data_IF_951810403001
#
_entry.id   IF_951810403001
#
_cell.length_a   1.000
_cell.length_b   1.000
_cell.length_c   1.000
_cell.angle_alpha   90.00
_cell.angle_beta   90.00
_cell.angle_gamma   90.00
#
_symmetry.space_group_name_H-M   'P 1'
#
loop_
_entity.id
_entity.type
_entity.pdbx_description
1 polymer ?
#
# COMPACT_ATOMS: atom_id res chain seq x y z
N UNK A 1 54.77 -30.22 -6.55
CA UNK A 1 54.83 -29.78 -8.47
C UNK A 1 53.89 -28.97 -9.00
N UNK A 2 54.01 -27.65 -8.55
CA UNK A 2 53.04 -26.40 -9.25
C UNK A 2 53.75 -26.14 -10.14
N UNK A 3 52.77 -26.95 -11.17
CA UNK A 3 52.96 -26.97 -12.48
C UNK A 3 52.18 -25.17 -13.06
N UNK A 4 52.94 -24.05 -13.18
CA UNK A 4 52.38 -22.85 -12.76
C UNK A 4 51.39 -22.59 -14.51
N UNK A 5 50.55 -22.18 -14.05
CA UNK A 5 49.79 -21.82 -15.32
C UNK A 5 50.18 -21.46 -16.49
N UNK A 6 51.13 -20.59 -16.56
CA UNK A 6 51.99 -19.90 -17.60
C UNK A 6 52.77 -21.06 -18.58
N UNK A 7 53.21 -21.83 -18.01
CA UNK A 7 53.86 -23.14 -18.64
C UNK A 7 52.68 -23.77 -19.76
N UNK A 8 51.50 -23.83 -19.32
CA UNK A 8 50.44 -24.00 -19.88
C UNK A 8 49.81 -23.48 -21.54
N UNK A 9 50.18 -21.94 -21.14
CA UNK A 9 49.99 -20.88 -22.07
C UNK A 9 51.20 -21.07 -23.15
N UNK A 10 52.45 -21.45 -22.77
CA UNK A 10 53.83 -21.59 -23.46
C UNK A 10 52.71 -22.92 -24.73
N UNK A 11 52.35 -23.64 -24.22
CA UNK A 11 52.00 -24.92 -25.22
C UNK A 11 51.02 -24.84 -26.05
N UNK A 12 50.13 -23.64 -25.49
CA UNK A 12 48.94 -23.52 -26.72
C UNK A 12 49.55 -23.00 -28.27
N UNK A 13 49.03 -23.30 -29.38
CA UNK A 13 49.83 -22.72 -30.43
C UNK A 13 49.68 -21.20 -30.74
N UNK A 14 50.05 -20.61 -30.95
CA UNK A 14 49.82 -19.08 -30.49
C UNK A 14 48.88 -18.80 -31.99
N UNK A 15 48.30 -19.34 -32.56
CA UNK A 15 46.93 -19.46 -33.58
C UNK A 15 46.12 -19.43 -32.81
N UNK A 16 45.52 -20.39 -31.96
CA UNK A 16 44.67 -20.53 -31.40
C UNK A 16 44.17 -19.46 -30.06
N UNK A 17 45.27 -18.92 -29.73
CA UNK A 17 45.40 -17.96 -28.31
C UNK A 17 44.68 -16.63 -29.60
N UNK A 18 45.43 -16.61 -30.20
CA UNK A 18 44.99 -14.97 -31.36
C UNK A 18 43.42 -15.08 -32.12
N UNK A 19 43.27 -16.65 -32.30
CA UNK A 19 41.97 -16.57 -32.79
C UNK A 19 41.13 -16.19 -31.38
N UNK A 20 41.01 -16.91 -30.60
CA UNK A 20 40.50 -16.72 -29.44
C UNK A 20 40.39 -15.43 -28.51
N UNK A 21 41.06 -14.37 -28.56
CA UNK A 21 41.11 -13.09 -28.27
C UNK A 21 40.58 -12.53 -29.66
N UNK A 22 40.58 -12.79 -30.91
CA UNK A 22 39.92 -12.09 -32.04
C UNK A 22 38.45 -12.14 -32.10
N UNK A 23 37.83 -13.45 -31.26
CA UNK A 23 36.36 -13.83 -31.37
C UNK A 23 36.19 -13.17 -30.02
N UNK A 24 36.89 -12.74 -28.73
CA UNK A 24 36.61 -12.10 -27.69
C UNK A 24 36.28 -10.77 -27.77
N UNK A 25 37.45 -10.19 -28.80
CA UNK A 25 36.93 -8.48 -29.12
C UNK A 25 35.71 -8.45 -29.55
N UNK A 26 35.68 -9.57 -30.83
CA UNK A 26 34.40 -9.49 -31.73
C UNK A 26 33.19 -9.72 -30.60
N UNK A 27 32.93 -10.34 -29.48
CA UNK A 27 31.51 -10.53 -29.02
C UNK A 27 31.95 -8.85 -28.19
N UNK A 28 32.92 -8.82 -27.73
CA UNK A 28 32.48 -7.54 -26.52
C UNK A 28 31.88 -6.04 -27.88
N UNK A 29 32.59 -6.01 -29.01
CA UNK A 29 32.22 -5.15 -29.91
C UNK A 29 30.39 -5.26 -30.56
N UNK A 30 29.84 -6.19 -30.52
CA UNK A 30 28.14 -6.65 -31.16
C UNK A 30 27.28 -6.41 -29.37
N UNK A 31 28.36 -6.85 -28.32
CA UNK A 31 27.28 -6.20 -26.68
C UNK A 31 27.43 -4.49 -27.03
N UNK A 32 29.06 -4.14 -27.42
CA UNK A 32 29.06 -2.43 -27.10
C UNK A 32 27.43 -1.59 -28.24
N UNK A 33 27.68 -2.60 -29.20
CA UNK A 33 26.85 -1.94 -30.38
C UNK A 33 25.38 -2.44 -29.93
N UNK A 34 24.67 -3.65 -29.21
CA UNK A 34 23.63 -3.82 -28.75
C UNK A 34 23.08 -2.60 -27.77
N UNK A 35 23.99 -2.27 -26.55
CA UNK A 35 24.06 -1.12 -25.64
C UNK A 35 23.72 0.06 -26.48
N UNK A 36 24.72 0.89 -27.58
CA UNK A 36 24.59 1.74 -28.08
C UNK A 36 23.10 2.17 -28.88
N UNK A 37 22.66 0.64 -29.28
CA UNK A 37 21.32 0.58 -30.27
C UNK A 37 20.46 0.95 -28.92
N UNK A 38 20.33 0.29 -27.92
CA UNK A 38 19.32 0.27 -27.25
C UNK A 38 19.20 2.02 -26.95
N UNK A 39 20.11 2.28 -26.22
CA UNK A 39 19.93 4.12 -25.62
C UNK A 39 19.83 4.69 -27.30
N UNK A 40 19.88 4.40 -28.37
CA UNK A 40 19.82 5.47 -29.59
C UNK A 40 18.42 5.54 -29.66
N UNK A 41 17.74 4.04 -29.60
CA UNK A 41 16.52 3.93 -29.59
C UNK A 41 15.48 4.59 -28.46
N UNK A 42 15.69 4.97 -27.53
CA UNK A 42 14.84 5.36 -26.26
C UNK A 42 15.16 6.57 -26.08
N UNK A 43 16.44 6.95 -26.76
CA UNK A 43 16.68 8.75 -27.24
C UNK A 43 15.68 9.06 -28.50
N UNK A 44 15.48 7.71 -29.58
CA UNK A 44 14.39 8.58 -30.77
C UNK A 44 12.72 8.33 -29.78
N UNK A 45 12.67 7.31 -29.40
CA UNK A 45 11.07 7.78 -29.01
C UNK A 45 10.49 8.50 -27.74
N UNK A 46 11.83 9.26 -26.93
CA UNK A 46 11.17 10.45 -26.08
C UNK A 46 11.89 11.93 -27.10
N UNK A 47 11.59 11.89 -28.48
CA UNK A 47 11.92 12.94 -28.34
C UNK A 47 10.40 13.22 -29.15
N UNK A 48 10.04 14.53 -28.51
CA UNK A 48 9.03 15.24 -28.60
C UNK A 48 8.21 15.22 -29.71
N UNK A 49 7.09 14.18 -29.90
CA UNK A 49 6.76 14.99 -31.94
C UNK A 49 6.16 15.93 -31.84
N UNK A 50 7.12 16.77 -32.64
CA UNK A 50 6.75 17.99 -33.50
C UNK A 50 6.03 17.66 -34.33
N UNK A 51 4.42 17.41 -33.97
CA UNK A 51 3.61 16.98 -34.77
C UNK A 51 2.97 18.44 -35.44
N UNK A 52 4.07 18.80 -35.72
CA UNK A 52 2.88 20.53 -36.96
C UNK A 52 3.10 19.62 -38.52
N UNK A 53 1.18 19.07 -38.67
CA UNK A 53 0.96 18.59 -39.79
C UNK A 53 -0.20 18.96 -40.16
N UNK A 54 -0.14 20.26 -40.27
CA UNK A 54 -1.54 20.79 -40.93
C UNK A 54 -1.72 20.36 -41.78
N UNK A 55 -2.77 19.05 -42.04
CA UNK A 55 -3.24 18.54 -42.92
C UNK A 55 -4.57 19.36 -44.11
N UNK A 56 -3.35 20.12 -45.34
CA UNK A 56 -4.45 21.06 -45.90
C UNK A 56 -5.66 19.97 -46.98
N UNK A 57 -7.07 20.15 -46.09
CA UNK A 57 -8.14 19.48 -46.78
C UNK A 57 -8.22 20.26 -47.87
N UNK A 58 -7.88 19.94 -48.86
CA UNK A 58 -8.48 20.51 -50.06
C UNK A 58 -10.22 20.52 -49.89
N UNK A 59 -11.06 21.56 -49.78
CA UNK A 59 -12.10 21.90 -50.33
C UNK A 59 -12.76 21.39 -51.96
N UNK A 60 -13.36 20.34 -51.85
CA UNK A 60 -14.18 20.27 -53.37
C UNK A 60 -15.09 19.21 -53.21
N UNK A 61 -16.24 19.45 -53.50
CA UNK A 61 -17.61 18.62 -53.08
C UNK A 61 -18.94 18.98 -52.53
N UNK A 62 -19.21 19.94 -53.90
CA UNK A 62 -20.80 20.19 -53.70
C UNK A 62 -21.54 19.05 -53.73
N UNK A 63 -22.28 18.59 -52.96
CA UNK A 63 -23.90 18.25 -52.84
C UNK A 63 -24.76 18.35 -51.51
N UNK A 64 -25.33 19.77 -51.11
CA UNK A 64 -26.40 19.46 -51.97
C UNK A 64 -27.25 18.28 -50.66
N UNK A 65 -27.85 18.82 -49.36
CA UNK A 65 -29.10 17.84 -48.59
C UNK A 65 -30.17 19.34 -48.36
N UNK A 66 -31.26 19.26 -48.17
CA UNK A 66 -31.88 20.76 -48.05
C UNK A 66 -32.45 21.13 -46.42
N UNK A 67 -32.99 21.96 -46.76
CA UNK A 67 -33.26 22.86 -45.28
C UNK A 67 -33.98 22.04 -44.61
N UNK A 68 -34.55 22.16 -43.47
CA UNK A 68 -34.96 21.60 -42.28
C UNK A 68 -35.88 22.99 -41.96
N UNK A 69 -35.48 24.40 -41.89
CA UNK A 69 -36.45 25.56 -41.92
C UNK A 69 -37.83 25.25 -42.07
N UNK A 70 -38.65 25.99 -41.31
CA UNK A 70 -40.31 26.00 -41.42
C UNK A 70 -40.79 24.73 -41.50
N UNK A 71 -41.43 24.31 -39.85
CA UNK A 71 -42.79 25.04 -39.54
C UNK A 71 -42.92 24.07 -38.09
N UNK A 72 -43.81 25.16 -37.21
CA UNK A 72 -44.14 24.68 -36.31
C UNK A 72 -43.17 25.42 -34.66
N UNK A 73 -43.30 26.72 -34.83
CA UNK A 73 -44.22 28.13 -34.51
C UNK A 73 -44.49 27.81 -32.73
N UNK A 74 -44.07 29.05 -32.20
CA UNK A 74 -45.00 29.40 -31.28
C UNK A 74 -44.32 30.16 -30.08
N UNK A 75 -43.71 31.08 -29.62
CA UNK A 75 -43.15 31.88 -29.08
C UNK A 75 -44.08 31.87 -27.35
N UNK A 76 -43.67 32.14 -25.92
CA UNK A 76 -43.77 33.48 -25.49
C UNK A 76 -42.09 33.69 -24.72
N UNK A 77 -41.71 34.67 -24.90
CA UNK A 77 -40.44 35.56 -24.79
C UNK A 77 -40.35 34.39 -22.44
N UNK A 78 -38.59 33.95 -23.09
CA UNK A 78 -38.32 34.19 -21.63
C UNK A 78 -36.79 34.93 -21.71
N UNK A 79 -36.66 35.81 -20.43
CA UNK A 79 -35.50 35.85 -19.50
C UNK A 79 -34.18 35.51 -20.49
N UNK A 80 -33.08 37.20 -20.94
CA UNK A 80 -31.97 36.77 -21.30
C UNK A 80 -30.96 35.54 -20.53
N UNK A 81 -30.61 34.66 -20.99
CA UNK A 81 -29.99 33.67 -20.99
C UNK A 81 -28.36 33.65 -21.16
N UNK A 82 -27.77 34.21 -20.45
CA UNK A 82 -26.24 34.47 -20.09
C UNK A 82 -25.44 33.37 -21.00
N UNK A 83 -25.16 33.74 -21.91
CA UNK A 83 -24.20 32.95 -23.23
C UNK A 83 -23.21 32.44 -22.18
N UNK A 84 -23.14 30.76 -22.07
CA UNK A 84 -22.33 29.79 -21.56
C UNK A 84 -20.65 30.84 -21.67
N UNK A 85 -19.98 30.41 -20.62
CA UNK A 85 -18.64 31.27 -20.86
C UNK A 85 -17.99 30.39 -21.55
N UNK A 86 -16.71 30.61 -21.94
CA UNK A 86 -16.05 29.69 -23.01
C UNK A 86 -15.37 28.79 -22.18
N UNK A 87 -15.96 27.36 -22.13
CA UNK A 87 -15.27 26.12 -21.87
C UNK A 87 -13.61 26.12 -22.75
N UNK A 88 -13.19 26.39 -21.08
CA UNK A 88 -11.25 26.47 -21.70
C UNK A 88 -10.81 24.53 -22.12
N UNK A 89 -10.84 24.73 -23.39
CA UNK A 89 -10.44 22.89 -23.92
C UNK A 89 -9.09 22.50 -22.87
N UNK A 90 -9.57 21.35 -22.71
CA UNK A 90 -9.51 20.35 -21.45
C UNK A 90 -7.67 20.15 -22.01
N UNK A 91 -6.79 20.21 -21.48
CA UNK A 91 -5.62 19.48 -21.78
C UNK A 91 -5.17 18.31 -22.01
N UNK A 92 -4.97 17.19 -22.57
CA UNK A 92 -5.17 16.11 -22.70
C UNK A 92 -4.60 15.09 -21.78
N UNK A 93 -5.06 14.57 -20.68
CA UNK A 93 -4.86 14.05 -19.60
C UNK A 93 -5.15 14.38 -18.26
N UNK A 94 -5.56 15.65 -18.37
CA UNK A 94 -6.35 16.62 -17.14
C UNK A 94 -8.09 15.89 -17.51
N UNK A 95 -8.62 15.15 -15.99
CA UNK A 95 -9.71 14.56 -15.95
C UNK A 95 -10.36 15.50 -15.27
N UNK A 96 -11.82 15.74 -15.41
CA UNK A 96 -12.71 16.51 -14.16
C UNK A 96 -13.30 15.84 -13.61
N UNK A 97 -12.52 15.75 -11.75
CA UNK A 97 -13.51 14.74 -10.22
C UNK A 97 -13.77 15.41 -10.13
N UNK A 98 -15.21 15.52 -9.24
CA UNK A 98 -16.27 16.03 -8.39
C UNK A 98 -15.60 15.62 -7.03
N UNK A 99 -14.79 16.68 -6.31
CA UNK A 99 -14.61 16.64 -4.60
C UNK A 99 -15.74 15.77 -4.04
N UNK A 100 -15.98 14.79 -3.55
CA UNK A 100 -17.25 14.12 -2.77
C UNK A 100 -17.29 15.19 -1.48
N UNK A 101 -16.27 15.80 -0.66
CA UNK A 101 -16.40 16.84 0.41
C UNK A 101 -17.03 17.82 0.23
N UNK A 102 -16.55 18.63 -0.92
CA UNK A 102 -17.47 20.34 -1.33
C UNK A 102 -18.41 20.32 -2.41
N UNK A 103 -18.06 18.96 -3.11
CA UNK A 103 -18.92 18.56 -4.38
C UNK A 103 -18.65 19.72 -5.86
N UNK A 104 -17.53 20.49 -5.19
CA UNK A 104 -16.92 20.91 -6.51
C UNK A 104 -15.74 20.28 -7.65
N UNK A 105 -16.19 20.68 -8.61
CA UNK A 105 -15.59 20.20 -9.79
C UNK A 105 -14.21 20.66 -10.22
N UNK A 106 -12.83 19.85 -9.90
CA UNK A 106 -11.54 20.15 -10.01
C UNK A 106 -10.87 19.42 -10.89
N UNK A 107 -10.36 20.34 -12.00
CA UNK A 107 -9.02 19.13 -13.01
C UNK A 107 -7.97 18.88 -12.34
N UNK A 108 -8.39 17.56 -12.04
CA UNK A 108 -7.06 16.55 -11.88
C UNK A 108 -6.15 16.08 -12.88
N UNK A 109 -4.98 15.79 -12.52
CA UNK A 109 -4.27 15.07 -13.53
C UNK A 109 -3.54 13.77 -13.13
N UNK A 110 -3.85 12.42 -13.60
CA UNK A 110 -3.00 11.36 -12.69
C UNK A 110 -1.75 10.93 -12.91
N UNK A 111 -1.40 10.94 -11.73
CA UNK A 111 -0.06 10.67 -11.54
C UNK A 111 0.39 9.34 -11.20
N UNK A 112 -0.33 8.84 -10.28
CA UNK A 112 -0.23 7.53 -10.87
C UNK A 112 -1.29 6.22 -10.48
N UNK A 113 -1.46 5.25 -11.26
CA UNK A 113 -2.50 4.16 -11.20
C UNK A 113 -1.67 2.66 -10.30
N UNK A 114 -2.60 2.39 -9.30
CA UNK A 114 -2.48 1.13 -8.79
C UNK A 114 -3.29 0.35 -9.05
N UNK A 115 -2.31 -1.36 -9.84
CA UNK A 115 -3.40 -2.32 -10.41
C UNK A 115 -3.00 -3.56 -9.88
N UNK A 116 -3.91 -4.31 -10.12
CA UNK A 116 -3.62 -5.60 -8.79
C UNK A 116 -3.46 -6.62 -10.05
N UNK A 117 -2.66 -7.58 -10.25
CA UNK A 117 -2.62 -8.61 -11.10
C UNK A 117 -3.57 -9.52 -10.84
N UNK A 118 -4.41 -10.10 -12.16
CA UNK A 118 -5.36 -11.30 -11.78
C UNK A 118 -4.85 -12.43 -12.13
N UNK A 119 -3.50 -12.41 -12.64
CA UNK A 119 -3.11 -14.01 -12.31
C UNK A 119 -1.90 -14.20 -11.33
N UNK A 120 -1.35 -13.50 -10.96
CA UNK A 120 -0.49 -13.35 -10.44
C UNK A 120 -0.77 -12.69 -8.79
N UNK A 121 -2.03 -11.87 -8.69
CA UNK A 121 -2.06 -10.60 -7.31
C UNK A 121 -0.93 -9.91 -7.24
N UNK A 122 0.02 -9.70 -8.29
CA UNK A 122 0.71 -8.63 -7.77
C UNK A 122 0.55 -7.38 -7.52
N UNK A 123 0.95 -6.20 -6.99
CA UNK A 123 0.63 -4.64 -7.60
C UNK A 123 1.44 -4.57 -8.74
N UNK A 124 0.98 -3.62 -9.63
CA UNK A 124 1.51 -3.23 -10.90
C UNK A 124 1.44 -1.76 -10.51
N UNK A 125 2.40 -0.86 -10.28
CA UNK A 125 2.36 0.75 -10.46
C UNK A 125 2.48 1.40 -11.49
N UNK A 126 1.56 2.18 -12.16
CA UNK A 126 1.60 2.72 -13.25
C UNK A 126 2.23 4.24 -13.28
N UNK A 127 3.17 5.07 -13.37
CA UNK A 127 3.79 6.17 -13.17
C UNK A 127 3.83 6.89 -14.40
N UNK A 128 3.03 7.75 -15.07
CA UNK A 128 2.52 8.20 -16.63
C UNK A 128 2.62 7.03 -17.09
N UNK A 129 3.08 6.69 -18.41
CA UNK A 129 3.15 5.70 -19.42
C UNK A 129 4.23 4.71 -19.21
N UNK A 130 4.84 4.62 -17.82
CA UNK A 130 5.51 3.27 -17.95
C UNK A 130 4.82 2.56 -16.13
N UNK A 131 4.35 1.16 -16.95
CA UNK A 131 4.02 0.18 -15.83
C UNK A 131 5.42 -0.27 -14.79
N UNK A 132 5.01 -1.11 -13.72
CA UNK A 132 5.99 -1.30 -13.03
C UNK A 132 5.48 -2.42 -12.36
N UNK A 133 6.32 -3.38 -12.22
CA UNK A 133 6.21 -4.67 -11.35
C UNK A 133 7.22 -4.54 -10.28
N UNK A 134 8.27 -4.24 -10.25
CA UNK A 134 9.02 -3.78 -9.49
C UNK A 134 9.94 -2.71 -9.66
N UNK A 135 9.72 -1.37 -8.42
CA UNK A 135 9.97 -0.55 -8.49
C UNK A 135 11.61 -0.02 -7.82
N UNK A 136 12.06 -1.27 -7.13
CA UNK A 136 14.00 -1.59 -7.14
C UNK A 136 14.53 -1.28 -8.44
N UNK A 137 13.93 -1.65 -9.43
CA UNK A 137 15.64 -1.70 -10.66
C UNK A 137 15.36 -0.48 -11.16
N UNK A 138 14.75 0.74 -11.14
CA UNK A 138 14.61 2.15 -11.75
C UNK A 138 14.42 3.07 -9.97
N UNK A 139 16.26 3.42 -9.70
CA UNK A 139 16.04 4.21 -8.68
C UNK A 139 15.10 5.94 -8.93
N UNK A 140 14.98 6.46 -10.02
CA UNK A 140 14.35 7.37 -10.18
C UNK A 140 13.02 7.39 -10.33
N UNK A 141 12.02 6.26 -10.13
CA UNK A 141 10.61 5.73 -10.44
C UNK A 141 10.28 5.41 -8.88
N UNK A 142 11.61 4.80 -8.16
CA UNK A 142 11.39 4.56 -6.71
C UNK A 142 11.04 6.18 -6.09
N UNK A 143 12.15 7.05 -6.43
CA UNK A 143 12.25 7.98 -5.63
C UNK A 143 10.95 8.94 -5.91
N UNK A 144 10.62 8.95 -7.04
CA UNK A 144 9.19 9.34 -7.46
C UNK A 144 7.53 8.16 -6.63
N UNK A 145 7.75 7.63 -6.89
CA UNK A 145 6.66 6.91 -5.72
C UNK A 145 6.96 7.00 -4.54
N UNK A 146 7.88 7.35 -3.92
CA UNK A 146 8.63 7.72 -2.37
C UNK A 146 7.71 9.31 -2.06
N UNK A 147 7.86 9.87 -2.94
CA UNK A 147 7.73 11.06 -3.07
C UNK A 147 6.22 11.80 -3.24
N UNK A 148 5.68 10.95 -4.12
CA UNK A 148 3.79 10.68 -3.75
C UNK A 148 2.84 10.24 -2.87
N UNK A 149 3.57 9.08 -2.18
CA UNK A 149 3.32 8.55 -0.75
C UNK A 149 3.28 9.45 -0.08
N UNK A 150 4.46 10.08 0.11
CA UNK A 150 4.43 10.86 1.35
C UNK A 150 3.73 11.95 1.15
N UNK A 151 3.31 12.54 -0.12
CA UNK A 151 2.19 13.47 -0.52
C UNK A 151 0.95 13.24 -0.11
N UNK A 152 0.45 11.62 -0.42
CA UNK A 152 -0.60 10.92 -0.08
C UNK A 152 -1.14 11.31 1.45
N UNK A 153 0.26 10.35 2.16
CA UNK A 153 0.06 9.95 3.69
C UNK A 153 -0.49 11.76 4.42
N UNK A 154 0.35 12.77 4.10
CA UNK A 154 -0.18 14.10 4.63
C UNK A 154 -1.74 14.72 4.19
N UNK A 155 -2.40 13.98 3.05
CA UNK A 155 -3.93 14.65 3.06
C UNK A 155 -4.64 13.32 3.54
N UNK A 156 -3.96 12.49 3.82
CA UNK A 156 -4.82 11.56 4.93
C UNK A 156 -4.93 11.99 6.26
N UNK A 157 -3.66 12.18 6.86
CA UNK A 157 -3.46 12.99 8.27
C UNK A 157 -4.29 14.19 8.55
N UNK A 158 -4.03 15.25 7.33
CA UNK A 158 -4.57 16.54 7.21
C UNK A 158 -5.87 15.86 7.54
N UNK A 159 -7.23 15.05 7.00
CA UNK A 159 -7.98 15.14 7.14
C UNK A 159 -8.26 14.61 8.58
N UNK A 160 -7.95 13.87 9.24
CA UNK A 160 -8.16 13.60 10.62
C UNK A 160 -8.20 14.79 11.93
N UNK A 161 -7.32 15.42 11.30
CA UNK A 161 -7.32 16.33 12.24
C UNK A 161 -8.15 17.89 12.34
N UNK A 162 -9.03 17.69 11.45
CA UNK A 162 -10.19 19.05 11.98
C UNK A 162 -11.22 18.53 12.74
N UNK A 163 -11.27 19.07 14.01
CA UNK A 163 -12.29 18.85 14.92
C UNK A 163 -13.15 18.97 14.39
N UNK A 164 -14.11 17.64 15.22
CA UNK A 164 -15.71 17.42 14.60
C UNK A 164 -16.59 18.21 14.68
N UNK A 165 -17.36 19.47 14.21
CA UNK A 165 -18.51 20.30 14.91
C UNK A 165 -19.05 19.77 16.06
N UNK A 166 -18.56 20.40 17.53
CA UNK A 166 -19.02 20.14 18.29
C UNK A 166 -20.52 19.99 18.11
N UNK A 167 -21.46 19.14 18.69
CA UNK A 167 -22.52 19.02 18.63
C UNK A 167 -23.40 20.17 19.02
N UNK A 168 -24.03 21.12 18.42
CA UNK A 168 -24.97 22.00 19.18
C UNK A 168 -25.35 21.96 20.38
N UNK A 169 -25.28 22.66 21.66
CA UNK A 169 -25.44 22.53 22.83
C UNK A 169 -27.09 22.03 22.99
N UNK A 170 -27.41 20.86 22.98
CA UNK A 170 -29.00 20.66 23.38
C UNK A 170 -29.36 21.66 24.18
N UNK A 171 -30.82 22.25 23.18
CA UNK A 171 -31.56 23.06 23.64
C UNK A 171 -32.26 22.57 25.12
N UNK A 172 -32.73 23.26 26.13
CA UNK A 172 -33.40 22.52 27.29
C UNK A 172 -34.66 22.03 26.66
N UNK A 173 -35.15 20.94 26.88
CA UNK A 173 -36.90 20.81 26.56
C UNK A 173 -37.63 21.44 27.49
N UNK A 174 -38.60 21.75 27.21
CA UNK A 174 -39.28 22.72 28.41
C UNK A 174 -40.14 21.42 29.04
N UNK A 175 -40.29 21.35 30.45
CA UNK A 175 -40.76 20.62 31.08
C UNK A 175 -42.40 20.86 30.60
N UNK A 176 -43.45 20.43 30.52
CA UNK A 176 -45.07 19.48 30.39
C UNK A 176 -45.30 18.88 31.44
N UNK A 177 -46.39 19.54 32.45
CA UNK A 177 -46.64 18.68 33.80
C UNK A 177 -47.45 17.24 33.54
N UNK A 178 -47.56 16.77 34.64
CA UNK A 178 -48.20 15.91 35.51
C UNK A 178 -49.22 15.11 34.74
N UNK A 179 -49.49 14.17 34.48
CA UNK A 179 -50.69 13.43 34.89
C UNK A 179 -50.80 12.12 34.96
N UNK A 180 -51.08 11.76 36.20
CA UNK A 180 -51.38 10.63 37.10
C UNK A 180 -51.46 9.09 36.10
N UNK A 181 -50.65 8.01 36.73
CA UNK A 181 -51.06 6.70 36.70
C UNK A 181 -50.54 6.12 37.93
N UNK A 182 -51.23 5.59 38.63
CA UNK A 182 -51.37 4.45 39.77
C UNK A 182 -50.23 3.10 39.09
N UNK A 183 -49.38 3.36 40.08
CA UNK A 183 -48.79 1.80 40.98
C UNK A 183 -48.55 0.48 40.02
N UNK A 184 -47.43 0.51 39.59
CA UNK A 184 -47.04 -1.10 39.89
C UNK A 184 -45.98 -1.08 40.46
N UNK A 185 -45.46 -1.47 41.59
CA UNK A 185 -44.33 -1.48 41.94
C UNK A 185 -43.35 -3.06 41.60
N UNK A 186 -42.02 -2.32 41.22
CA UNK A 186 -41.32 -3.31 40.78
C UNK A 186 -40.25 -3.67 42.24
N UNK A 187 -40.62 -5.34 42.05
CA UNK A 187 -40.16 -6.03 42.87
C UNK A 187 -38.47 -5.77 42.81
N UNK A 188 -37.56 -5.93 44.42
CA UNK A 188 -36.85 -5.68 45.18
C UNK A 188 -35.53 -6.73 44.68
N UNK A 189 -36.68 -7.86 44.26
CA UNK A 189 -35.79 -8.91 43.85
C UNK A 189 -34.72 -9.13 42.97
N UNK A 190 -34.75 -7.77 41.61
CA UNK A 190 -33.66 -8.05 40.67
C UNK A 190 -32.66 -7.91 41.41
N UNK A 191 -31.86 -7.07 42.44
CA UNK A 191 -30.84 -6.12 42.48
C UNK A 191 -29.92 -7.54 42.77
N UNK A 192 -29.97 -8.73 42.61
CA UNK A 192 -29.02 -10.28 42.73
C UNK A 192 -28.36 -10.43 41.89
N UNK A 193 -28.66 -10.30 40.31
CA UNK A 193 -27.83 -10.56 38.98
C UNK A 193 -27.37 -9.19 38.25
N UNK A 194 -26.29 -8.70 39.50
CA UNK A 194 -24.51 -8.01 39.22
C UNK A 194 -24.23 -9.19 38.37
N UNK A 195 -24.05 -9.15 37.11
CA UNK A 195 -22.88 -10.24 36.65
C UNK A 195 -21.54 -9.96 37.33
N UNK A 196 -21.01 -11.08 37.68
CA UNK A 196 -20.09 -11.05 38.38
C UNK A 196 -18.67 -10.07 37.64
N UNK A 197 -18.50 -8.63 38.46
CA UNK A 197 -17.79 -7.54 37.81
C UNK A 197 -15.98 -8.44 37.35
N UNK A 198 -15.99 -8.84 36.48
CA UNK A 198 -14.47 -9.40 36.03
C UNK A 198 -13.33 -8.41 36.62
N UNK A 199 -12.90 -9.21 37.79
CA UNK A 199 -11.78 -8.58 38.83
C UNK A 199 -10.59 -8.39 38.09
N UNK A 200 -9.97 -7.55 37.29
CA UNK A 200 -8.92 -7.05 35.98
C UNK A 200 -7.92 -8.06 36.78
N UNK A 201 -7.30 -9.10 35.80
CA UNK A 201 -6.91 -10.67 35.93
C UNK A 201 -5.45 -9.75 35.94
N UNK A 202 -5.19 -10.11 37.54
CA UNK A 202 -3.31 -9.72 37.77
C UNK A 202 -2.49 -10.62 36.35
N UNK A 203 -1.56 -9.86 35.99
CA UNK A 203 -0.98 -10.13 34.95
C UNK A 203 -0.04 -11.18 34.68
N UNK A 204 0.18 -12.30 34.56
CA UNK A 204 0.95 -13.41 34.68
C UNK A 204 2.11 -12.96 34.62
N UNK A 205 2.85 -13.83 35.22
CA UNK A 205 4.54 -13.47 36.09
C UNK A 205 5.60 -14.03 34.90
N UNK A 206 6.69 -13.42 34.45
CA UNK A 206 7.29 -13.55 33.52
C UNK A 206 8.00 -14.96 33.68
N UNK A 207 8.48 -15.34 32.38
CA UNK A 207 9.34 -16.52 32.86
C UNK A 207 10.69 -16.01 33.79
N UNK A 208 11.43 -17.17 34.15
CA UNK A 208 13.08 -17.12 35.07
C UNK A 208 13.89 -16.39 33.57
N UNK A 209 13.65 -15.97 32.73
CA UNK A 209 14.23 -15.52 32.10
C UNK A 209 14.38 -13.79 31.33
N UNK A 210 13.18 -13.56 31.56
CA UNK A 210 12.87 -12.52 31.99
C UNK A 210 11.95 -12.09 30.49
N UNK A 211 12.30 -13.01 29.87
CA UNK A 211 11.19 -13.25 28.06
C UNK A 211 10.34 -13.48 28.17
N UNK A 212 8.92 -12.98 27.63
CA UNK A 212 7.53 -13.71 27.50
C UNK A 212 7.65 -14.37 26.53
N UNK A 213 7.17 -15.77 26.28
CA UNK A 213 6.66 -16.38 25.15
C UNK A 213 5.67 -15.45 23.92
N UNK A 214 6.63 -15.17 22.69
CA UNK A 214 5.55 -14.53 21.27
C UNK A 214 6.28 -12.85 21.81
N UNK A 215 7.16 -12.72 22.34
CA UNK A 215 8.26 -11.73 22.62
C UNK A 215 8.99 -11.74 21.18
N UNK A 216 8.99 -10.23 20.05
CA UNK A 216 9.80 -10.58 19.04
C UNK A 216 11.19 -10.61 19.55
N UNK A 217 11.72 -11.30 18.91
CA UNK A 217 13.25 -10.77 18.74
C UNK A 217 13.73 -9.53 18.66
N UNK A 218 13.97 -8.99 19.64
CA UNK A 218 14.67 -7.64 19.76
C UNK A 218 15.40 -7.57 18.65
N UNK A 219 15.76 -6.91 17.78
CA UNK A 219 16.79 -6.81 16.51
C UNK A 219 16.72 -5.41 17.05
N UNK A 220 17.96 -5.42 18.02
CA UNK A 220 19.07 -4.28 18.21
C UNK A 220 19.84 -4.11 16.52
N UNK A 221 18.74 -3.93 15.85
CA UNK A 221 19.80 -2.64 14.63
C UNK A 221 20.75 -2.23 15.57
N UNK A 222 21.82 -3.54 15.69
CA UNK A 222 22.85 -3.09 15.94
C UNK A 222 23.74 -1.91 14.74
N UNK A 223 23.52 -0.44 15.10
CA UNK A 223 24.34 0.68 14.66
C UNK A 223 25.78 -0.03 14.95
N UNK A 224 25.60 -0.83 14.15
CA UNK A 224 27.25 -0.99 13.63
C UNK A 224 26.71 0.10 12.39
N UNK A 225 27.27 1.83 12.45
CA UNK A 225 27.33 2.09 11.75
C UNK A 225 28.38 1.23 10.29
N UNK A 226 27.62 0.97 9.63
CA UNK A 226 28.46 0.30 8.09
C UNK A 226 29.61 1.58 7.75
N UNK A 227 30.54 1.48 8.54
CA UNK A 227 31.83 2.01 8.31
C UNK A 227 31.71 2.30 6.88
N UNK A 228 31.17 3.64 6.16
CA UNK A 228 31.58 3.99 5.19
C UNK A 228 32.90 3.27 4.40
N UNK A 229 32.72 2.13 3.37
CA UNK A 229 34.33 1.41 2.95
C UNK A 229 34.57 2.05 1.97
N UNK A 230 34.86 3.50 2.38
CA UNK A 230 35.44 4.71 1.52
C UNK A 230 36.78 3.51 0.39
N UNK A 231 36.42 3.08 -0.52
CA UNK A 231 37.41 1.96 -1.11
C UNK A 231 36.58 2.88 -2.50
N UNK A 232 37.53 3.60 -3.13
CA UNK A 232 37.80 4.27 -4.82
C UNK A 232 38.20 2.89 -5.87
N UNK A 233 37.53 2.42 -5.83
CA UNK A 233 38.04 0.61 -6.35
C UNK A 233 36.87 0.14 -7.17
N UNK A 234 36.93 -0.18 -8.56
CA UNK A 234 36.42 -0.45 -9.60
C UNK A 234 36.27 -2.10 -9.57
N UNK A 235 36.24 -2.62 -8.33
CA UNK A 235 36.40 -4.03 -8.03
C UNK A 235 35.06 -4.79 -7.69
N UNK A 236 34.50 -5.06 -8.58
CA UNK A 236 33.28 -6.29 -8.29
C UNK A 236 32.94 -7.05 -6.98
N UNK A 237 31.95 -6.14 -6.21
CA UNK A 237 31.17 -7.20 -5.32
C UNK A 237 31.70 -7.94 -5.50
N UNK A 238 31.65 -9.28 -4.52
CA UNK A 238 31.91 -10.78 -4.89
C UNK A 238 30.82 -11.04 -4.67
N UNK A 239 30.44 -12.29 -5.52
CA UNK A 239 28.80 -12.77 -6.05
C UNK A 239 28.66 -13.28 -4.65
N UNK A 240 29.06 -13.53 -3.52
CA UNK A 240 28.87 -14.30 -2.17
C UNK A 240 28.36 -12.89 -1.17
N UNK A 241 28.64 -12.21 -1.12
CA UNK A 241 28.42 -10.83 -0.33
C UNK A 241 26.75 -10.38 -1.01
N UNK A 242 27.05 -10.70 -2.11
CA UNK A 242 25.90 -10.76 -2.42
C UNK A 242 24.63 -11.71 -2.24
N UNK A 243 24.89 -12.64 -2.56
CA UNK A 243 23.72 -13.91 -1.68
C UNK A 243 23.94 -13.90 -0.08
N UNK A 244 24.73 -12.75 0.70
CA UNK A 244 24.28 -13.09 2.15
C UNK A 244 23.27 -12.01 2.33
N UNK A 245 23.36 -10.84 1.47
CA UNK A 245 22.49 -9.92 1.45
C UNK A 245 20.87 -10.06 0.91
N UNK A 246 20.86 -11.17 0.22
CA UNK A 246 19.83 -11.98 -0.50
C UNK A 246 19.41 -12.53 0.56
N UNK A 247 19.63 -13.13 1.44
CA UNK A 247 18.93 -14.61 2.73
C UNK A 247 17.60 -13.27 2.89
N UNK A 248 16.79 -13.55 2.47
CA UNK A 248 15.23 -13.03 3.09
C UNK A 248 15.40 -12.56 4.09
N UNK A 249 15.04 -11.32 4.44
CA UNK A 249 14.79 -10.73 5.95
C UNK A 249 13.44 -12.17 6.56
N UNK A 250 13.65 -12.74 7.57
CA UNK A 250 12.38 -13.64 7.99
C UNK A 250 12.01 -12.75 8.04
N UNK A 251 10.94 -13.16 7.77
CA UNK A 251 9.35 -12.41 7.94
C UNK A 251 8.92 -12.40 9.48
N UNK A 252 8.58 -10.79 9.66
CA UNK A 252 8.28 -11.33 11.02
C UNK A 252 7.17 -11.81 10.92
N UNK A 253 6.70 -12.98 11.78
CA UNK A 253 5.57 -13.16 11.43
C UNK A 253 4.36 -13.04 13.07
N UNK A 254 4.29 -11.57 12.87
CA UNK A 254 3.28 -11.06 14.17
C UNK A 254 2.43 -11.86 14.21
N UNK A 255 1.68 -12.18 13.63
CA UNK A 255 0.50 -13.18 14.03
C UNK A 255 0.95 -14.76 15.19
N UNK A 256 1.92 -14.93 14.08
CA UNK A 256 2.49 -16.33 15.02
C UNK A 256 2.90 -15.78 16.66
N UNK A 257 3.56 -14.82 16.42
CA UNK A 257 3.87 -13.89 17.97
C UNK A 257 2.80 -13.63 19.09
N UNK A 258 1.99 -12.75 18.59
CA UNK A 258 0.91 -12.87 18.89
C UNK A 258 0.14 -14.32 19.61
N UNK A 259 -0.09 -15.22 18.58
CA UNK A 259 -0.82 -16.34 19.15
C UNK A 259 0.25 -16.90 20.24
N UNK A 260 1.72 -17.26 20.26
CA UNK A 260 2.35 -17.55 21.42
C UNK A 260 2.15 -17.16 23.10
N UNK A 261 1.74 -15.61 22.60
CA UNK A 261 1.30 -14.85 23.66
C UNK A 261 0.04 -15.11 24.04
N UNK A 262 -0.81 -15.12 23.45
CA UNK A 262 -2.01 -15.54 23.74
C UNK A 262 -2.39 -16.85 24.26
N UNK A 263 -1.88 -18.23 23.82
CA UNK A 263 -1.83 -19.23 24.36
C UNK A 263 -0.96 -19.70 25.88
N UNK A 264 0.42 -18.68 25.73
CA UNK A 264 0.27 -18.13 27.63
C UNK A 264 -0.75 -17.85 28.26
N UNK A 265 -1.48 -17.12 27.88
CA UNK A 265 -2.56 -15.91 28.78
C UNK A 265 -3.28 -16.90 28.51
N UNK A 266 -3.87 -17.89 27.71
CA UNK A 266 -5.36 -18.62 28.23
C UNK A 266 -4.54 -19.99 29.11
N UNK A 267 -3.52 -20.17 29.42
CA UNK A 267 -3.65 -20.85 30.37
C UNK A 267 -3.37 -20.30 31.59
N UNK A 268 -3.34 -19.11 32.21
CA UNK A 268 -3.37 -18.52 32.98
C UNK A 268 -4.57 -17.92 33.58
N UNK A 269 -5.53 -18.12 32.25
CA UNK A 269 -6.79 -17.06 32.88
C UNK A 269 -8.16 -18.59 32.41
N UNK A 270 -8.49 -19.08 33.66
CA UNK A 270 -9.25 -20.39 33.69
C UNK A 270 -11.08 -20.18 33.15
N UNK A 271 -11.34 -18.98 32.90
CA UNK A 271 -12.34 -18.72 32.49
C UNK A 271 -12.71 -18.65 31.10
N UNK A 272 -11.38 -18.57 30.91
CA UNK A 272 -11.32 -19.13 28.79
C UNK A 272 -10.74 -20.91 28.78
N UNK A 273 -10.71 -21.02 29.79
CA UNK A 273 -10.16 -23.15 29.86
C UNK A 273 -11.25 -23.55 28.85
N UNK A 274 -10.59 -24.34 27.96
CA UNK A 274 -11.56 -24.88 26.88
C UNK A 274 -12.30 -24.18 25.65
N UNK A 275 -11.99 -22.71 25.24
CA UNK A 275 -12.19 -22.12 24.63
C UNK A 275 -11.12 -22.45 23.37
N UNK A 276 -11.49 -22.18 21.89
CA UNK A 276 -10.54 -22.75 20.75
C UNK A 276 -10.39 -21.17 20.51
N UNK A 277 -9.26 -20.23 21.19
CA UNK A 277 -8.96 -19.10 20.57
C UNK A 277 -7.50 -19.12 19.63
N UNK A 278 -7.45 -18.99 18.24
CA UNK A 278 -6.71 -18.85 17.75
C UNK A 278 -6.17 -17.68 16.62
N UNK A 279 -5.12 -17.38 16.42
CA UNK A 279 -4.90 -16.14 15.32
C UNK A 279 -3.68 -16.79 14.90
N UNK A 280 -4.28 -16.31 13.19
CA UNK A 280 -3.12 -17.14 12.13
C UNK A 280 -3.17 -15.81 11.33
N UNK A 281 -1.98 -15.91 10.55
CA UNK A 281 -1.16 -14.72 9.27
C UNK A 281 -2.58 -15.12 8.08
N UNK A 282 -3.14 -14.10 7.55
CA UNK A 282 -4.10 -14.25 6.34
C UNK A 282 -3.52 -13.99 5.90
N UNK A 283 -3.37 -14.18 3.95
CA UNK A 283 -2.81 -14.42 2.94
C UNK A 283 -2.88 -13.23 2.20
N UNK A 284 -4.23 -11.92 2.69
CA UNK A 284 -4.38 -10.69 2.56
C UNK A 284 -2.94 -9.86 2.80
N UNK A 285 -2.21 -10.38 3.81
CA UNK A 285 -1.37 -9.63 4.94
C UNK A 285 -1.67 -9.20 5.86
N UNK A 286 -3.34 -9.77 6.88
CA UNK A 286 -3.68 -9.21 7.44
C UNK A 286 -3.43 -10.68 8.76
N UNK A 287 -4.32 -10.42 9.77
CA UNK A 287 -4.71 -11.68 10.92
C UNK A 287 -5.93 -11.97 10.55
N UNK A 288 -6.27 -13.39 11.18
CA UNK A 288 -7.29 -14.37 10.34
C UNK A 288 -7.52 -14.66 12.09
N UNK A 289 -8.48 -13.98 12.87
CA UNK A 289 -8.78 -15.27 14.44
C UNK A 289 -9.87 -16.30 14.36
N UNK A 290 -9.69 -17.36 15.11
CA UNK A 290 -10.56 -18.11 15.04
C UNK A 290 -11.23 -17.88 16.48
N UNK A 291 -12.00 -18.14 16.46
CA UNK A 291 -12.84 -18.27 18.24
C UNK A 291 -13.98 -19.45 17.87
N UNK A 292 -13.64 -20.51 18.35
CA UNK A 292 -14.79 -21.83 18.45
C UNK A 292 -15.34 -22.27 17.50
N UNK A 293 -14.55 -21.94 16.27
CA UNK A 293 -14.61 -23.01 14.91
C UNK A 293 -14.86 -22.04 13.73
N UNK A 294 -15.16 -20.61 14.69
CA UNK A 294 -15.50 -19.39 13.81
C UNK A 294 -14.58 -18.14 13.10
N UNK A 295 -14.38 -17.99 11.67
CA UNK A 295 -13.60 -16.91 11.25
C UNK A 295 -13.91 -15.23 11.59
N UNK A 296 -12.53 -14.70 12.24
CA UNK A 296 -13.28 -13.18 12.17
C UNK A 296 -12.00 -12.66 11.45
N UNK A 297 -11.95 -11.60 11.08
CA UNK A 297 -11.10 -10.40 10.30
C UNK A 297 -10.66 -9.33 10.84
N UNK A 298 -11.42 -9.37 11.68
CA UNK A 298 -10.93 -8.18 13.01
C UNK A 298 -10.87 -8.81 14.46
N UNK A 299 -10.60 -8.09 15.67
CA UNK A 299 -11.41 -8.25 17.17
C UNK A 299 -12.80 -7.70 17.46
N UNK A 300 -12.93 -6.34 16.64
CA UNK A 300 -14.11 -5.91 16.50
C UNK A 300 -15.30 -7.10 16.56
N UNK A 301 -15.10 -7.52 15.62
CA UNK A 301 -16.19 -8.62 14.79
C UNK A 301 -16.19 -10.14 15.45
N UNK A 302 -15.87 -9.85 16.50
CA UNK A 302 -16.15 -11.16 17.62
C UNK A 302 -17.31 -10.99 18.39
N UNK A 303 -18.36 -11.93 17.86
CA UNK A 303 -19.51 -11.81 18.81
C UNK A 303 -19.37 -11.81 19.92
N UNK A 304 -18.42 -12.77 20.55
CA UNK A 304 -18.53 -12.81 22.57
C UNK A 304 -17.47 -11.92 23.30
N UNK A 305 -18.42 -10.66 23.85
CA UNK A 305 -17.84 -9.53 24.12
C UNK A 305 -16.51 -10.13 25.38
N UNK A 306 -16.80 -10.78 26.00
CA UNK A 306 -15.83 -11.33 26.54
C UNK A 306 -14.50 -11.96 26.29
N UNK A 307 -14.57 -12.34 25.03
CA UNK A 307 -13.00 -13.05 24.07
C UNK A 307 -12.86 -11.50 23.50
N UNK A 308 -13.75 -10.70 22.32
CA UNK A 308 -13.23 -9.33 22.00
C UNK A 308 -12.87 -8.84 23.29
N UNK A 309 -12.96 -8.46 23.96
CA UNK A 309 -12.30 -7.35 25.36
C UNK A 309 -10.80 -8.56 25.71
N UNK A 310 -11.02 -9.96 26.16
CA UNK A 310 -9.76 -10.67 26.18
C UNK A 310 -8.83 -10.53 25.29
N UNK A 311 -8.99 -10.80 24.05
CA UNK A 311 -8.20 -10.48 22.63
C UNK A 311 -7.91 -9.12 22.76
N UNK A 312 -8.71 -7.96 23.30
CA UNK A 312 -8.16 -6.48 23.08
C UNK A 312 -7.29 -5.80 23.76
N UNK A 313 -7.23 -6.48 25.08
CA UNK A 313 -6.21 -6.91 26.34
C UNK A 313 -4.85 -7.49 25.99
N UNK A 314 -5.10 -8.26 25.51
CA UNK A 314 -3.92 -9.39 25.15
C UNK A 314 -3.18 -8.90 23.93
N UNK A 315 -3.72 -8.63 23.01
CA UNK A 315 -2.87 -7.39 21.93
C UNK A 315 -2.49 -5.84 22.35
N UNK A 316 -3.21 -5.77 23.13
CA UNK A 316 -2.72 -4.43 23.98
C UNK A 316 -1.61 -4.12 25.21
N UNK A 317 -1.49 -5.49 25.37
CA UNK A 317 -0.51 -5.91 26.60
C UNK A 317 0.78 -6.09 25.94
N UNK A 318 0.48 -6.97 24.85
CA UNK A 318 1.67 -7.29 24.05
C UNK A 318 2.28 -6.25 23.21
N UNK A 319 1.50 -5.40 22.21
CA UNK A 319 2.06 -4.09 21.93
C UNK A 319 2.80 -3.20 23.04
N UNK A 320 2.72 -3.57 24.27
CA UNK A 320 3.10 -2.20 25.12
C UNK A 320 4.72 -2.79 25.52
N UNK A 321 4.78 -4.53 24.92
CA UNK A 321 5.99 -4.40 25.43
C UNK A 321 7.58 -5.04 24.11
N UNK A 322 6.86 -4.47 22.87
CA UNK A 322 7.72 -4.08 22.31
C UNK A 322 8.12 -3.11 21.57
#
# INVERSE_FOLDING_TARGET
MELTFFDFLRQLPLGLVACTCLSGLGVLGIWGYIIYARIRRSRAQNAPASGDTQGAYASMGDGDLPELDVLLDIAPAPATASAPAPQRAAKPGAYAVKLADTGENVQAVEVMVILRDVDEGRLIVQLGEQAYSNLSAQPDSKARFMKIMKELANVVVAKAGAPAPADPPAAPEPSAPAAERAAEIPSVASLINTPPEARPATPPPPLPDGSMPGDLPKFKLAEQPLAPRRGIGLMRRSKDEQREISKPVPEINIAQAIQEYLQYKLRHTPQYAGRSINVTPSPSGGVTIEVDGKFYDAVSDIEDMGVRTFMQETIAEWQSRQ
#
